data_IF_848990624573
#
_entry.id   IF_848990624573
#
_cell.length_a   1.000
_cell.length_b   1.000
_cell.length_c   1.000
_cell.angle_alpha   90.00
_cell.angle_beta   90.00
_cell.angle_gamma   90.00
#
_symmetry.space_group_name_H-M   'P 1'
#
loop_
_entity.id
_entity.type
_entity.pdbx_description
1 polymer ?
#
# COMPACT_ATOMS: atom_id res chain seq x y z
N UNK A 1 18.89 -20.96 -11.27
CA UNK A 1 18.12 -20.11 -12.01
C UNK A 1 16.85 -19.77 -10.80
N UNK A 2 16.88 -18.70 -10.36
CA UNK A 2 15.69 -18.46 -9.68
C UNK A 2 15.44 -18.95 -8.46
N UNK A 3 16.89 -19.06 -7.50
CA UNK A 3 16.92 -19.29 -6.38
C UNK A 3 17.20 -17.69 -5.70
N UNK A 4 16.09 -17.65 -4.88
CA UNK A 4 15.39 -16.70 -3.61
C UNK A 4 16.96 -16.65 -2.63
N UNK A 5 17.60 -17.97 -2.28
CA UNK A 5 19.00 -17.74 -1.61
C UNK A 5 20.19 -16.76 -2.37
N UNK A 6 19.81 -16.63 -3.35
CA UNK A 6 20.81 -15.32 -4.31
C UNK A 6 20.30 -13.76 -4.27
N UNK A 7 19.11 -13.67 -3.52
CA UNK A 7 18.68 -12.11 -2.91
C UNK A 7 19.38 -12.01 -2.03
N UNK A 8 19.74 -12.92 -0.93
CA UNK A 8 20.36 -12.58 0.12
C UNK A 8 21.92 -12.73 0.44
N UNK A 9 22.27 -13.20 -0.96
CA UNK A 9 23.76 -13.58 -0.59
C UNK A 9 25.14 -12.20 -1.00
N UNK A 10 23.96 -11.33 -1.85
CA UNK A 10 24.66 -10.05 -2.02
C UNK A 10 24.06 -8.78 -1.41
N UNK A 11 25.15 -7.85 -0.40
CA UNK A 11 24.50 -7.03 0.19
C UNK A 11 23.95 -5.66 -0.52
N UNK A 12 24.34 -5.40 -2.12
CA UNK A 12 23.43 -4.46 -2.95
C UNK A 12 22.11 -5.49 -3.54
N UNK A 13 22.33 -6.57 -3.63
CA UNK A 13 20.70 -7.43 -3.93
C UNK A 13 19.98 -6.61 -2.89
N UNK A 14 20.22 -7.25 -1.57
CA UNK A 14 19.39 -7.15 -0.06
C UNK A 14 18.73 -5.67 -0.12
N UNK A 15 19.86 -4.46 -0.36
CA UNK A 15 19.73 -3.31 -0.32
C UNK A 15 18.29 -2.75 -1.04
N UNK A 16 18.61 -3.13 -2.36
CA UNK A 16 17.38 -3.12 -3.62
C UNK A 16 16.17 -3.95 -2.87
N UNK A 17 16.32 -5.06 -2.81
CA UNK A 17 15.22 -6.17 -2.23
C UNK A 17 14.12 -5.27 -1.00
N UNK A 18 14.96 -4.84 0.06
CA UNK A 18 14.59 -3.73 1.38
C UNK A 18 13.83 -2.82 0.78
N UNK A 19 14.93 -2.13 -0.28
CA UNK A 19 13.80 -0.84 -0.93
C UNK A 19 12.83 -0.99 -1.42
N UNK A 20 12.58 -1.81 -2.36
CA UNK A 20 11.14 -2.48 -3.17
C UNK A 20 10.45 -2.91 -2.06
N UNK A 21 10.22 -3.43 -0.98
CA UNK A 21 9.70 -3.59 0.62
C UNK A 21 8.97 -2.58 1.14
N UNK A 22 10.14 -1.79 1.03
CA UNK A 22 9.39 0.01 1.82
C UNK A 22 8.81 0.56 0.94
N UNK A 23 8.45 0.61 0.11
CA UNK A 23 8.33 0.94 -1.18
C UNK A 23 6.39 0.78 -0.87
N UNK A 24 6.53 -0.75 -0.80
CA UNK A 24 4.97 -1.53 -0.78
C UNK A 24 4.49 -1.42 0.17
N UNK A 25 5.27 -1.27 1.41
CA UNK A 25 4.80 -1.27 2.70
C UNK A 25 3.77 -0.27 2.94
N UNK A 26 3.43 0.95 2.56
CA UNK A 26 2.27 1.68 3.01
C UNK A 26 0.94 1.44 1.97
N UNK A 27 0.83 0.62 1.21
CA UNK A 27 -0.38 -0.34 0.53
C UNK A 27 -1.08 -1.08 1.53
N UNK A 28 -0.20 -1.81 2.13
CA UNK A 28 -0.50 -2.97 3.28
C UNK A 28 -0.99 -2.79 4.52
N UNK A 29 -0.07 -1.30 5.11
CA UNK A 29 -0.37 -0.57 5.83
C UNK A 29 -1.92 -0.29 5.92
N UNK A 30 -2.31 0.74 4.84
CA UNK A 30 -3.43 1.31 4.41
C UNK A 30 -4.73 0.40 4.33
N UNK A 31 -4.68 -0.75 3.74
CA UNK A 31 -5.58 -2.32 3.87
C UNK A 31 -5.49 -2.94 4.82
N UNK A 32 -4.07 -3.06 5.40
CA UNK A 32 -4.27 -4.53 6.52
C UNK A 32 -4.55 -3.77 7.56
N UNK A 33 -4.60 -2.32 8.07
CA UNK A 33 -4.31 -2.06 9.25
C UNK A 33 -5.78 -1.04 9.43
N UNK A 34 -5.44 0.28 8.88
CA UNK A 34 -6.74 1.31 8.53
C UNK A 34 -7.67 0.95 7.92
N UNK A 35 -7.76 0.24 6.87
CA UNK A 35 -9.13 -0.15 6.46
C UNK A 35 -9.85 -0.89 7.05
N UNK A 36 -9.07 -1.90 7.30
CA UNK A 36 -9.40 -3.49 8.03
C UNK A 36 -10.26 -3.20 9.77
N UNK A 37 -9.43 -2.09 10.23
CA UNK A 37 -9.68 -2.02 11.86
C UNK A 37 -10.66 -0.54 11.51
N UNK A 38 -10.97 -0.05 10.45
CA UNK A 38 -12.26 0.78 10.41
C UNK A 38 -13.13 1.39 11.25
N UNK A 39 -14.25 0.55 11.54
CA UNK A 39 -15.13 0.22 12.58
C UNK A 39 -14.38 1.13 13.56
N UNK A 40 -13.18 0.58 14.40
CA UNK A 40 -12.71 0.82 15.32
C UNK A 40 -11.77 2.44 15.37
N UNK A 41 -11.10 2.70 14.08
CA UNK A 41 -11.03 3.99 13.74
C UNK A 41 -12.31 4.92 14.28
N UNK A 42 -13.64 4.60 13.41
CA UNK A 42 -14.45 5.07 13.34
C UNK A 42 -15.19 5.47 15.12
N UNK A 43 -15.19 4.65 15.88
CA UNK A 43 -15.58 4.67 17.15
C UNK A 43 -14.87 6.09 17.57
N UNK A 44 -13.39 5.91 17.50
CA UNK A 44 -11.93 6.45 17.55
C UNK A 44 -12.61 8.12 17.45
N UNK A 45 -13.18 8.20 15.98
CA UNK A 45 -12.94 9.85 15.49
C UNK A 45 -14.11 9.82 15.91
N UNK A 46 -15.28 9.55 16.42
CA UNK A 46 -16.83 9.91 16.56
C UNK A 46 -17.45 10.04 16.03
N UNK A 47 -17.89 9.12 14.43
CA UNK A 47 -18.39 8.91 13.00
C UNK A 47 -19.26 8.60 13.63
N UNK A 48 -20.41 9.54 13.19
CA UNK A 48 -21.84 8.94 13.12
C UNK A 48 -22.41 7.98 11.64
N UNK A 49 -23.23 6.84 12.13
CA UNK A 49 -23.30 6.15 11.53
C UNK A 49 -22.73 4.47 11.53
N UNK A 50 -23.21 3.54 11.27
CA UNK A 50 -22.51 2.19 11.12
C UNK A 50 -21.53 2.14 10.42
N UNK A 51 -20.30 1.89 11.06
CA UNK A 51 -19.05 1.68 10.13
C UNK A 51 -19.22 -0.27 10.00
N UNK A 52 -19.07 -0.60 8.97
CA UNK A 52 -18.46 -2.08 8.66
C UNK A 52 -16.82 -2.10 8.02
N UNK A 53 -15.96 -2.91 8.21
CA UNK A 53 -14.89 -3.20 7.86
C UNK A 53 -15.57 -3.80 6.26
N UNK A 54 -15.76 -4.78 6.28
CA UNK A 54 -16.33 -4.84 5.20
C UNK A 54 -16.98 -3.76 3.77
N UNK A 55 -17.47 -3.06 4.22
CA UNK A 55 -17.94 -1.90 3.26
C UNK A 55 -16.79 -0.93 3.34
N UNK A 56 -15.59 -0.76 4.41
CA UNK A 56 -14.67 -0.01 3.85
C UNK A 56 -13.63 -0.42 2.70
N UNK A 57 -13.37 -1.74 3.07
CA UNK A 57 -11.97 -2.85 2.09
C UNK A 57 -12.72 -2.45 0.59
N UNK A 58 -14.40 -3.11 0.74
CA UNK A 58 -15.04 -2.19 -0.74
C UNK A 58 -14.77 -1.33 -1.46
N UNK A 59 -14.97 -0.24 -0.78
CA UNK A 59 -14.84 0.98 -1.24
C UNK A 59 -13.06 1.57 -1.59
N UNK A 60 -12.33 1.01 -0.51
CA UNK A 60 -10.67 0.98 -0.73
C UNK A 60 -10.38 -0.27 -1.97
N UNK A 61 -10.98 -1.23 -2.55
CA UNK A 61 -10.31 -1.64 -3.35
C UNK A 61 -11.57 -0.89 -4.78
N UNK A 62 -12.50 -0.81 -5.07
CA UNK A 62 -12.98 0.17 -5.91
C UNK A 62 -12.04 1.18 -6.33
N UNK A 63 -11.70 1.96 -5.20
CA UNK A 63 -10.54 3.20 -5.50
C UNK A 63 -9.29 2.81 -5.99
N UNK A 64 -8.47 1.53 -5.55
CA UNK A 64 -7.34 0.87 -5.43
C UNK A 64 -7.38 0.51 -7.41
N UNK A 65 -8.67 -0.11 -7.82
CA UNK A 65 -8.59 -0.81 -9.38
C UNK A 65 -8.50 0.80 -9.98
N UNK A 66 -9.07 1.91 -9.59
CA UNK A 66 -9.17 3.22 -10.57
C UNK A 66 -7.64 3.78 -10.37
N UNK A 67 -7.12 3.44 -8.94
CA UNK A 67 -5.34 3.81 -8.88
C UNK A 67 -4.78 3.19 -10.16
N UNK A 68 -4.44 2.11 -9.65
CA UNK A 68 -3.96 0.94 -10.56
C UNK A 68 -3.99 1.08 -12.14
N UNK A 69 -5.13 1.62 -12.67
CA UNK A 69 -5.42 2.37 -13.93
C UNK A 69 -4.44 3.81 -14.08
N UNK A 70 -5.05 4.48 -12.84
CA UNK A 70 -4.22 5.35 -13.38
C UNK A 70 -2.75 5.92 -13.06
N UNK A 71 -2.65 5.10 -12.27
CA UNK A 71 -0.91 5.04 -12.18
C UNK A 71 -0.64 4.36 -13.57
N UNK A 72 -0.98 3.28 -14.21
CA UNK A 72 -0.29 2.93 -15.30
C UNK A 72 -0.60 3.64 -16.48
N UNK A 73 -1.63 4.40 -16.87
CA UNK A 73 -1.87 5.86 -17.49
C UNK A 73 -0.83 6.85 -17.44
N UNK A 74 -0.83 7.65 -16.28
CA UNK A 74 0.31 7.74 -15.46
C UNK A 74 2.03 7.52 -16.24
N UNK A 75 2.03 6.87 -15.92
CA UNK A 75 3.70 5.97 -15.81
C UNK A 75 3.86 5.89 -17.97
N UNK A 76 2.67 5.70 -18.34
CA UNK A 76 3.63 5.93 -20.00
C UNK A 76 3.64 7.35 -20.52
N UNK A 77 2.00 8.32 -19.68
CA UNK A 77 2.37 9.60 -20.24
C UNK A 77 3.80 10.55 -19.67
N UNK A 78 3.72 10.16 -18.51
CA UNK A 78 4.94 10.75 -17.69
C UNK A 78 6.81 10.67 -18.28
N UNK A 79 6.51 9.17 -18.89
CA UNK A 79 7.56 8.58 -19.31
C UNK A 79 8.91 7.92 -18.02
N UNK A 80 8.03 8.37 -16.80
CA UNK A 80 8.84 8.11 -15.81
C UNK A 80 8.48 7.42 -14.33
N UNK A 81 8.39 5.88 -14.39
CA UNK A 81 7.30 5.20 -13.20
C UNK A 81 8.04 5.68 -12.05
N UNK A 82 9.09 6.10 -11.74
CA UNK A 82 9.47 6.57 -10.60
C UNK A 82 8.93 7.65 -10.00
N UNK A 83 8.70 8.53 -10.85
CA UNK A 83 8.13 10.01 -10.51
C UNK A 83 6.49 9.61 -10.09
N UNK A 84 5.76 8.51 -10.60
CA UNK A 84 4.97 8.48 -10.64
C UNK A 84 4.43 7.60 -9.48
N UNK A 85 4.86 6.53 -9.20
CA UNK A 85 5.17 5.78 -7.85
C UNK A 85 5.71 6.97 -6.37
N UNK A 86 6.31 8.19 -6.59
CA UNK A 86 6.53 9.44 -6.02
C UNK A 86 5.32 10.06 -5.48
N UNK A 87 4.73 10.34 -6.50
CA UNK A 87 3.57 10.97 -6.80
C UNK A 87 2.44 10.29 -5.91
N UNK A 88 2.21 8.79 -6.03
CA UNK A 88 1.19 8.25 -5.18
C UNK A 88 1.68 7.74 -4.03
N UNK A 89 2.90 7.76 -4.13
CA UNK A 89 3.10 7.79 -2.37
C UNK A 89 3.08 9.03 -1.35
N UNK A 90 3.35 10.22 -2.03
CA UNK A 90 2.89 11.32 -1.44
C UNK A 90 1.22 11.44 -1.08
N UNK A 91 0.60 11.39 -2.54
CA UNK A 91 -1.02 11.09 -2.49
C UNK A 91 -1.53 10.37 -1.55
N UNK A 92 -1.07 9.15 -1.22
CA UNK A 92 -1.41 8.00 0.02
C UNK A 92 -1.05 8.73 1.46
N UNK A 93 0.21 9.50 1.31
CA UNK A 93 0.60 9.93 3.00
C UNK A 93 -0.63 10.83 3.22
N UNK A 94 -0.52 11.86 2.20
CA UNK A 94 -1.69 13.11 2.70
C UNK A 94 -3.16 12.59 2.83
N UNK A 95 -3.61 11.34 2.34
CA UNK A 95 -4.88 11.28 2.44
C UNK A 95 -5.04 10.40 3.93
N UNK A 96 -4.40 9.25 4.36
CA UNK A 96 -3.61 8.92 5.65
C UNK A 96 -3.42 10.04 6.68
N UNK A 97 -3.09 10.84 6.65
CA UNK A 97 -3.08 12.12 6.97
C UNK A 97 -4.61 12.72 7.14
N UNK A 98 -4.91 13.01 6.69
CA UNK A 98 -7.05 13.64 6.39
C UNK A 98 -7.41 12.03 6.93
N UNK A 99 -7.43 11.24 6.82
CA UNK A 99 -7.51 10.05 7.15
C UNK A 99 -7.62 10.19 9.12
N UNK A 100 -6.51 10.26 9.58
CA UNK A 100 -6.28 10.09 11.09
C UNK A 100 -6.79 11.07 11.64
N UNK A 101 -6.73 12.38 10.86
CA UNK A 101 -7.08 13.94 11.40
C UNK A 101 -8.55 14.19 11.23
N UNK A 102 -9.71 13.28 11.14
CA UNK A 102 -10.98 13.09 11.08
C UNK A 102 -11.40 13.39 12.89
N UNK A 103 -12.13 14.03 13.26
CA UNK A 103 -12.78 14.33 13.95
C UNK A 103 -14.46 14.34 14.10
N UNK A 104 -15.01 13.73 14.35
CA UNK A 104 -16.55 13.18 13.73
C UNK A 104 -16.68 12.66 12.65
N UNK A 105 -18.04 13.31 11.99
CA UNK A 105 -18.40 13.06 10.75
C UNK A 105 -19.32 11.85 10.22
N UNK A 106 -19.65 11.54 8.85
CA UNK A 106 -20.68 10.81 8.54
C UNK A 106 -19.74 9.19 8.59
N UNK A 107 -20.19 8.01 8.31
CA UNK A 107 -19.75 6.77 7.57
C UNK A 107 -19.51 7.12 6.40
N UNK A 108 -20.46 8.08 5.40
CA UNK A 108 -19.90 8.36 4.11
C UNK A 108 -18.96 8.69 3.78
N UNK A 109 -18.38 9.74 4.45
CA UNK A 109 -17.08 10.71 4.73
C UNK A 109 -16.52 9.82 4.70
N UNK A 110 -15.98 8.79 5.75
CA UNK A 110 -15.18 7.58 5.96
C UNK A 110 -14.83 6.94 4.81
N UNK A 111 -16.06 6.05 4.39
CA UNK A 111 -16.02 5.19 3.48
C UNK A 111 -15.04 6.11 2.15
N UNK A 112 -15.58 7.01 1.75
CA UNK A 112 -15.08 8.42 0.54
C UNK A 112 -13.53 7.99 0.53
N UNK A 113 -13.03 8.56 2.11
CA UNK A 113 -11.60 8.34 2.11
C UNK A 113 -10.99 7.14 2.03
N UNK A 114 -11.66 6.29 2.47
CA UNK A 114 -10.82 4.96 2.33
C UNK A 114 -11.03 4.45 1.10
N UNK A 115 -11.94 5.07 0.25
CA UNK A 115 -11.86 4.87 -1.43
C UNK A 115 -10.85 5.95 -2.18
N UNK A 116 -10.74 6.79 -1.21
CA UNK A 116 -9.49 7.54 -1.92
C UNK A 116 -8.28 7.23 -1.72
N UNK A 117 -8.17 6.85 -0.39
CA UNK A 117 -7.22 6.40 0.28
C UNK A 117 -6.59 4.91 -1.20
N UNK A 118 -7.58 3.93 -1.45
CA UNK A 118 -7.58 3.38 -2.23
C UNK A 118 -7.02 3.55 -3.71
N UNK A 119 -7.25 4.50 -3.98
CA UNK A 119 -6.81 5.64 -5.29
C UNK A 119 -4.88 5.56 -5.05
N UNK A 120 -5.10 6.34 -3.92
CA UNK A 120 -3.43 6.46 -3.58
C UNK A 120 -2.44 5.80 -3.49
N UNK A 121 -3.40 4.27 -2.95
CA UNK A 121 -2.05 2.73 -2.78
C UNK A 121 -2.08 2.02 -4.00
N UNK A 122 -3.25 2.75 -5.54
CA UNK A 122 -3.10 2.23 -6.83
C UNK A 122 -1.88 2.62 -7.52
N UNK A 123 -0.85 2.11 -6.83
CA UNK A 123 0.32 1.89 -7.81
C UNK A 123 1.38 0.33 -7.69
N UNK A 124 0.37 -0.64 -7.48
CA UNK A 124 0.80 -1.82 -6.85
C UNK A 124 1.73 -2.66 -8.41
N UNK A 125 0.88 -2.16 -9.68
CA UNK A 125 1.28 -2.69 -10.93
C UNK A 125 2.79 -2.18 -11.74
N UNK A 126 2.47 -0.58 -11.15
CA UNK A 126 3.78 0.07 -11.23
C UNK A 126 4.92 -0.56 -10.38
N UNK A 127 4.90 -0.75 -9.10
CA UNK A 127 5.71 -0.90 -8.07
C UNK A 127 6.41 -2.74 -8.35
N UNK A 128 5.66 -3.41 -8.96
CA UNK A 128 5.92 -5.13 -9.36
C UNK A 128 6.50 -4.29 -10.47
N UNK A 129 6.68 -3.78 -11.25
CA UNK A 129 7.60 -3.69 -12.70
C UNK A 129 8.06 -2.70 -12.20
N UNK A 130 8.89 -2.13 -11.53
CA UNK A 130 9.98 -1.38 -10.84
C UNK A 130 10.64 -2.45 -10.58
N UNK A 131 10.35 -3.21 -9.40
CA UNK A 131 10.72 -4.08 -8.64
C UNK A 131 12.02 -5.21 -9.47
N UNK A 132 10.97 -5.42 -10.46
CA UNK A 132 11.46 -6.15 -11.78
C UNK A 132 12.38 -6.40 -12.54
N UNK A 133 12.56 -4.44 -12.59
CA UNK A 133 13.52 -4.23 -13.50
C UNK A 133 15.07 -3.96 -12.61
N UNK A 134 14.84 -4.07 -11.06
CA UNK A 134 16.14 -3.64 -10.58
C UNK A 134 16.54 -4.72 -10.08
N UNK A 135 16.33 -5.61 -11.01
CA UNK A 135 17.26 -7.37 -10.72
C UNK A 135 17.27 -7.74 -12.35
N UNK A 136 18.40 -8.27 -12.67
CA UNK A 136 18.65 -9.40 -13.42
C UNK A 136 17.44 -10.29 -13.94
N UNK A 137 17.57 -10.54 -15.62
CA UNK A 137 16.42 -11.08 -15.76
C UNK A 137 16.68 -12.81 -15.32
N UNK A 138 17.40 -13.35 -15.11
CA UNK A 138 17.73 -14.49 -13.97
C UNK A 138 16.54 -14.51 -12.76
N UNK A 139 16.92 -13.40 -11.88
CA UNK A 139 15.73 -12.90 -10.83
C UNK A 139 14.51 -12.30 -11.02
N UNK A 140 14.28 -12.00 -12.21
CA UNK A 140 12.79 -10.44 -12.26
C UNK A 140 11.99 -11.87 -12.15
N UNK A 141 11.40 -12.85 -12.25
CA UNK A 141 10.50 -13.80 -12.17
C UNK A 141 10.06 -13.94 -10.56
N UNK A 142 11.38 -14.54 -9.90
CA UNK A 142 11.29 -14.66 -8.07
C UNK A 142 11.06 -13.13 -7.47
N UNK A 143 11.57 -12.00 -8.39
CA UNK A 143 11.61 -10.92 -7.65
C UNK A 143 10.15 -10.75 -8.09
N UNK A 144 9.39 -10.61 -8.76
CA UNK A 144 7.99 -10.08 -9.34
C UNK A 144 6.74 -10.77 -8.02
N UNK A 145 7.06 -12.45 -7.45
CA UNK A 145 6.64 -12.79 -7.01
C UNK A 145 7.00 -12.72 -5.34
N UNK A 146 8.23 -12.60 -5.37
CA UNK A 146 8.69 -13.17 -3.53
C UNK A 146 8.23 -11.56 -3.04
N UNK A 147 8.81 -9.99 -3.66
CA UNK A 147 8.82 -8.98 -3.32
C UNK A 147 7.32 -8.28 -2.86
N UNK A 148 6.23 -8.81 -3.75
CA UNK A 148 4.93 -8.79 -3.13
C UNK A 148 4.63 -9.72 -1.64
N UNK A 149 4.88 -11.00 -1.51
CA UNK A 149 4.95 -11.59 -0.79
C UNK A 149 5.44 -11.22 0.47
N UNK A 150 6.68 -10.95 0.95
CA UNK A 150 7.70 -9.66 1.51
C UNK A 150 6.90 -8.62 2.47
N UNK A 151 6.06 -7.93 1.55
CA UNK A 151 5.26 -6.79 2.23
C UNK A 151 4.06 -7.65 2.40
N UNK A 152 3.35 -8.31 1.77
CA UNK A 152 2.07 -8.88 2.90
C UNK A 152 2.26 -9.72 3.76
N UNK A 153 3.51 -10.21 3.69
CA UNK A 153 4.14 -11.11 5.30
C UNK A 153 4.41 -10.23 5.73
N UNK A 154 5.03 -8.56 5.60
CA UNK A 154 4.79 -7.65 7.15
C UNK A 154 3.52 -7.53 7.52
N UNK A 155 2.66 -7.44 7.60
CA UNK A 155 1.32 -7.06 8.05
C UNK A 155 1.53 -7.46 9.47
N UNK A 156 1.28 -9.36 9.75
CA UNK A 156 1.59 -9.09 11.30
C UNK A 156 2.46 -8.37 11.69
N UNK A 157 3.61 -7.71 11.42
CA UNK A 157 4.55 -7.21 12.33
C UNK A 157 4.46 -5.62 12.31
N UNK A 158 3.29 -5.01 11.32
CA UNK A 158 3.09 -3.75 11.46
C UNK A 158 1.74 -3.50 12.06
N UNK A 159 0.85 -4.55 12.41
CA UNK A 159 -0.17 -4.90 12.68
C UNK A 159 0.31 -5.25 14.35
N UNK A 160 1.44 -5.73 15.38
CA UNK A 160 1.98 -6.06 16.16
C UNK A 160 2.80 -4.91 16.59
N UNK A 161 3.55 -4.33 16.02
CA UNK A 161 3.80 -2.92 16.23
C UNK A 161 2.75 -1.77 16.66
N UNK A 162 1.81 -1.63 15.87
CA UNK A 162 0.50 -0.69 15.91
C UNK A 162 0.08 -0.76 17.17
N UNK A 163 0.04 -2.28 17.41
CA UNK A 163 -1.30 -2.59 19.02
C UNK A 163 0.12 -2.62 20.09
N UNK A 164 1.42 -2.37 20.17
CA UNK A 164 2.17 -2.21 20.93
C UNK A 164 2.08 -0.84 21.19
N UNK A 165 2.20 0.30 19.81
CA UNK A 165 2.06 1.26 20.36
C UNK A 165 0.69 1.86 21.13
N UNK A 166 -0.02 1.34 20.73
CA UNK A 166 -1.71 1.43 21.43
C UNK A 166 -1.67 1.25 23.08
N UNK A 167 -0.69 0.40 23.59
CA UNK A 167 -0.85 -0.08 25.05
C UNK A 167 0.51 0.80 25.57
#
# INVERSE_FOLDING_TARGET
RGDLGMLFLSPPRLFRLVRCVLIGLPIWFVVGILVTDAPEFARAFHVTGEVTGASAVQWTYLGLVLGDLGSGALSQWVGSRRKVVLGFLLLTTALVMAYLAQSGGTATQLYALCGAMGVGIGYWAVFVTIAAEQFGTNLRATVTTSVPNFVRGSVPLLTAAFIGLKG
#
